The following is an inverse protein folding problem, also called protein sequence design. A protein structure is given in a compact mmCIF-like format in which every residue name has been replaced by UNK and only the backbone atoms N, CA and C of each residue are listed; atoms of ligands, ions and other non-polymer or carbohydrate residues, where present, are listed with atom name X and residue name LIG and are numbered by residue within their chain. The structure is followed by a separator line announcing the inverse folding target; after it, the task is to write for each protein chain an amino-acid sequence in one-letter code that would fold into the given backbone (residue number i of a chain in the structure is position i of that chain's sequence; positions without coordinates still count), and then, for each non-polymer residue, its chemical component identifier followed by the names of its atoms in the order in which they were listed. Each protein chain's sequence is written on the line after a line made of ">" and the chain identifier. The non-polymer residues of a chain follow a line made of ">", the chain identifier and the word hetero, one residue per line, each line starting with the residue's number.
data_IF_740718949528
#
_entry.id   IF_740718949528
#
_cell.length_a   1.000
_cell.length_b   1.000
_cell.length_c   1.000
_cell.angle_alpha   90.00
_cell.angle_beta   90.00
_cell.angle_gamma   90.00
#
_symmetry.space_group_name_H-M   'P 1'
#
loop_
_entity.id
_entity.type
_entity.pdbx_description
1 polymer ?
#
# COMPACT_ATOMS: atom_id res chain seq x y z
N UNK A 1 -3.65 -4.79 -19.83
CA UNK A 1 -4.30 -3.56 -18.96
C UNK A 1 -4.81 -3.99 -17.94
N UNK A 2 -4.20 -3.20 -16.55
CA UNK A 2 -5.13 -3.59 -15.59
C UNK A 2 -5.70 -2.75 -14.72
N UNK A 3 -6.84 -2.10 -15.88
CA UNK A 3 -8.43 -1.71 -15.11
C UNK A 3 -8.78 -2.34 -14.41
N UNK A 4 -9.38 -1.99 -13.11
CA UNK A 4 -10.28 -2.26 -12.45
C UNK A 4 -9.73 -3.30 -10.93
N UNK A 5 -8.37 -3.72 -11.10
CA UNK A 5 -7.66 -4.35 -10.49
C UNK A 5 -7.28 -3.45 -9.32
N UNK A 6 -7.19 -3.59 -8.26
CA UNK A 6 -6.93 -2.67 -6.95
C UNK A 6 -5.25 -2.91 -6.51
N UNK A 7 -4.74 -2.01 -6.27
CA UNK A 7 -3.26 -1.81 -6.10
C UNK A 7 -2.86 -1.14 -4.47
N UNK A 8 -2.05 -1.45 -3.66
CA UNK A 8 -1.29 -0.86 -2.90
C UNK A 8 -0.09 -1.40 -2.19
N UNK A 9 0.95 -0.92 -1.74
CA UNK A 9 2.29 -1.25 -1.67
C UNK A 9 3.09 -1.42 -0.13
N UNK A 10 3.83 -1.44 0.52
CA UNK A 10 3.80 -1.94 1.48
C UNK A 10 5.52 -2.05 1.53
N UNK A 11 6.50 -1.39 2.69
CA UNK A 11 8.07 -1.88 2.57
C UNK A 11 8.72 -1.16 3.51
N UNK A 12 10.26 -1.93 3.99
CA UNK A 12 11.10 -1.13 4.83
C UNK A 12 11.94 -0.49 3.48
N UNK A 13 12.41 0.68 4.10
CA UNK A 13 13.31 1.30 3.21
C UNK A 13 14.52 1.55 4.49
N UNK A 14 15.93 1.92 3.37
CA UNK A 14 17.01 2.18 4.47
C UNK A 14 16.92 3.62 4.48
N UNK A 15 17.15 4.47 3.17
CA UNK A 15 17.00 6.12 3.13
C UNK A 15 16.24 6.73 3.15
N UNK A 16 15.96 7.22 1.58
CA UNK A 16 14.82 7.77 1.26
C UNK A 16 13.08 7.32 1.45
N UNK A 17 13.28 5.96 1.07
CA UNK A 17 11.81 5.03 0.67
C UNK A 17 11.24 5.87 -0.11
N UNK A 18 11.61 5.65 -1.36
CA UNK A 18 11.62 6.30 -2.78
C UNK A 18 10.44 4.90 -3.30
N UNK A 19 10.76 3.95 -3.27
CA UNK A 19 10.57 2.44 -3.39
C UNK A 19 8.69 2.58 -3.73
N UNK A 20 8.03 2.93 -2.42
CA UNK A 20 6.72 2.46 -2.41
C UNK A 20 5.61 3.58 -3.03
N UNK A 21 6.61 4.89 -3.25
CA UNK A 21 6.37 6.12 -3.84
C UNK A 21 6.03 5.80 -4.81
N UNK A 22 7.09 5.47 -6.12
CA UNK A 22 7.28 5.12 -7.19
C UNK A 22 6.42 3.46 -7.54
N UNK A 23 5.77 2.72 -6.91
CA UNK A 23 5.00 2.20 -6.91
C UNK A 23 3.98 2.08 -7.08
N UNK A 24 3.55 3.18 -6.00
CA UNK A 24 2.32 3.56 -6.39
C UNK A 24 2.00 4.74 -7.90
N UNK A 25 2.91 5.92 -7.80
CA UNK A 25 2.89 6.60 -8.76
C UNK A 25 2.78 5.41 -10.40
N UNK A 26 3.74 4.51 -10.42
CA UNK A 26 3.45 3.50 -11.58
C UNK A 26 2.33 2.96 -11.74
N UNK A 27 1.56 2.67 -10.34
CA UNK A 27 0.45 1.49 -10.41
C UNK A 27 -0.77 2.67 -11.01
N UNK A 28 -1.00 3.86 -10.62
CA UNK A 28 -1.59 5.25 -11.37
C UNK A 28 -1.13 5.36 -12.98
N UNK A 29 -0.16 4.90 -13.36
CA UNK A 29 0.26 5.45 -14.94
C UNK A 29 -0.45 3.76 -15.48
N UNK A 30 -0.30 2.78 -15.23
CA UNK A 30 -0.74 1.43 -15.55
C UNK A 30 -2.96 1.29 -15.51
N UNK A 31 -2.96 2.25 -14.53
CA UNK A 31 -5.19 2.41 -14.39
C UNK A 31 -5.01 1.59 -13.31
N UNK A 32 -4.25 0.93 -12.67
CA UNK A 32 -4.98 0.33 -11.21
C UNK A 32 -5.69 0.83 -10.41
N UNK A 33 -6.88 0.70 -9.14
CA UNK A 33 -7.33 1.48 -8.31
C UNK A 33 -6.37 1.72 -6.78
N UNK A 34 -5.74 2.39 -6.88
CA UNK A 34 -5.68 3.11 -5.85
C UNK A 34 -6.21 3.12 -4.58
N UNK A 35 -6.30 2.80 -3.09
CA UNK A 35 -7.13 2.64 -2.23
C UNK A 35 -6.46 3.18 -0.98
N UNK A 36 -5.09 3.44 -1.02
CA UNK A 36 -4.62 4.56 -0.07
C UNK A 36 -2.90 4.80 -0.95
N UNK A 37 -2.32 5.41 0.09
CA UNK A 37 -0.89 5.99 -0.88
C UNK A 37 0.22 5.19 -0.49
N UNK A 38 0.21 4.16 0.24
CA UNK A 38 0.77 2.89 0.77
C UNK A 38 1.94 3.14 2.35
N UNK A 39 2.35 2.06 2.30
CA UNK A 39 2.79 1.84 3.86
C UNK A 39 4.60 1.69 3.60
N UNK A 40 5.37 2.83 4.78
CA UNK A 40 6.46 2.25 5.08
C UNK A 40 7.56 3.02 6.03
N UNK A 41 8.08 1.57 6.17
CA UNK A 41 8.88 1.69 7.60
C UNK A 41 10.36 1.72 7.14
N UNK A 42 10.85 2.72 8.06
CA UNK A 42 12.45 2.70 8.14
C UNK A 42 12.98 1.91 9.10
N UNK A 43 14.23 0.72 7.89
CA UNK A 43 15.58 0.57 8.38
C UNK A 43 14.38 -1.27 8.83
N UNK A 44 14.80 -1.13 10.22
CA UNK A 44 14.18 -2.59 11.13
C UNK A 44 13.05 -2.14 11.62
N UNK A 45 11.84 -2.69 11.79
CA UNK A 45 10.51 -2.06 12.06
C UNK A 45 10.70 -2.65 13.49
N UNK A 46 9.89 -1.52 14.47
CA UNK A 46 9.55 -1.75 15.97
C UNK A 46 8.55 -2.52 16.34
N UNK A 47 7.85 -3.18 16.89
CA UNK A 47 6.73 -3.82 17.22
C UNK A 47 5.83 -2.76 17.42
N UNK A 48 5.38 -1.69 17.41
CA UNK A 48 4.55 -0.60 16.86
C UNK A 48 4.33 -0.55 15.64
N UNK A 49 5.56 -0.63 14.32
CA UNK A 49 5.42 -0.41 13.23
C UNK A 49 5.23 -2.01 12.66
N UNK A 50 5.23 -3.30 13.12
CA UNK A 50 4.86 -4.34 12.62
C UNK A 50 3.20 -4.59 12.96
N UNK A 51 3.17 -4.08 14.27
CA UNK A 51 1.35 -3.87 14.59
C UNK A 51 0.79 -2.54 13.27
N UNK A 52 1.33 -1.44 13.63
CA UNK A 52 0.67 -0.34 12.24
C UNK A 52 0.68 -1.33 10.45
N UNK A 53 1.67 -2.29 10.33
CA UNK A 53 1.97 -2.92 9.06
C UNK A 53 0.06 -3.75 9.03
N UNK A 54 0.45 -4.32 10.35
CA UNK A 54 -1.03 -5.31 10.12
C UNK A 54 -2.15 -4.71 10.00
N UNK A 55 -2.08 -3.50 10.47
CA UNK A 55 -3.39 -2.75 10.82
C UNK A 55 -3.51 -2.17 9.74
N UNK A 56 -2.58 -1.38 8.90
CA UNK A 56 -2.80 -1.38 7.41
C UNK A 56 -3.56 -2.27 6.13
N UNK A 57 -2.56 -3.38 6.33
CA UNK A 57 -3.41 -4.69 5.48
C UNK A 57 -4.60 -4.89 5.57
N UNK A 58 -5.13 -4.76 7.29
CA UNK A 58 -6.53 -5.19 7.45
C UNK A 58 -7.69 -3.76 6.56
N UNK A 59 -6.87 -2.58 6.79
CA UNK A 59 -7.58 -1.42 5.77
C UNK A 59 -7.91 -1.90 4.62
N UNK A 60 -6.95 -2.07 4.22
CA UNK A 60 -6.79 -2.38 2.54
C UNK A 60 -7.84 -3.57 2.27
N UNK A 61 -7.99 -4.12 2.82
CA UNK A 61 -8.93 -5.42 2.43
C UNK A 61 -10.36 -4.84 3.41
N UNK A 62 -10.63 -4.42 4.33
CA UNK A 62 -11.86 -3.67 4.46
C UNK A 62 -12.14 -2.75 3.59
N UNK A 63 -11.41 -1.61 2.72
CA UNK A 63 -11.75 -0.67 1.49
C UNK A 63 -12.09 -1.53 0.19
N UNK A 64 -11.57 -2.57 0.25
CA UNK A 64 -11.69 -3.58 -0.90
C UNK A 64 -12.80 -3.98 -0.85
N UNK A 65 -13.30 -4.72 0.45
CA UNK A 65 -14.40 -5.05 0.36
C UNK A 65 -15.72 -4.58 0.03
N UNK A 66 -15.56 -3.04 0.98
CA UNK A 66 -16.46 -1.96 0.93
C UNK A 66 -17.11 -1.38 -0.89
N UNK A 67 -16.02 -1.49 -1.37
CA UNK A 67 -15.60 -1.15 -2.93
C UNK A 67 -16.22 -2.45 -3.53
N UNK A 68 -15.98 -3.82 -3.33
CA UNK A 68 -17.03 -5.06 -3.96
C UNK A 68 -18.20 -5.25 -3.74
N UNK A 69 -18.72 -4.71 -2.04
CA UNK A 69 -20.32 -4.53 -1.98
C UNK A 69 -20.77 -3.77 -2.46
N UNK A 70 -20.86 -2.58 -3.61
CA UNK A 70 -21.39 -1.64 -4.09
C UNK A 70 -22.00 -2.13 -5.33
#
# INVERSE_FOLDING_TARGET
>A
MCFGKYFSAFGSYGWSGEAVRNYMNRASELRFKKVDEGFKVRLKPSEKELEDTRLYARNFIMKIKAELNK
#
